data_IF_759652712961
#
_entry.id   IF_759652712961
#
_cell.length_a   1.000
_cell.length_b   1.000
_cell.length_c   1.000
_cell.angle_alpha   90.00
_cell.angle_beta   90.00
_cell.angle_gamma   90.00
#
_symmetry.space_group_name_H-M   'P 1'
#
loop_
_entity.id
_entity.type
_entity.pdbx_description
1 polymer ?
#
# COMPACT_ATOMS: atom_id res chain seq x y z
N UNK A 1 -14.97 9.06 17.57
CA UNK A 1 -14.57 8.11 16.39
C UNK A 1 -13.39 8.09 15.57
N UNK A 2 -12.88 6.70 15.26
CA UNK A 2 -11.62 6.90 14.75
C UNK A 2 -11.80 7.64 13.06
N UNK A 3 -10.61 8.68 12.95
CA UNK A 3 -10.48 8.92 11.30
C UNK A 3 -9.50 7.98 10.65
N UNK A 4 -10.30 7.58 9.60
CA UNK A 4 -8.79 6.39 8.76
C UNK A 4 -9.11 7.17 7.42
N UNK A 5 -7.95 7.52 6.72
CA UNK A 5 -7.94 7.59 5.59
C UNK A 5 -8.00 6.84 4.37
N UNK A 6 -8.22 7.30 3.08
CA UNK A 6 -8.11 6.15 1.95
C UNK A 6 -7.32 7.47 0.91
N UNK A 7 -6.05 6.54 0.55
CA UNK A 7 -5.77 7.16 -0.83
C UNK A 7 -6.88 7.63 -2.11
N UNK A 8 -7.32 8.74 -2.06
CA UNK A 8 -7.88 8.74 -3.89
C UNK A 8 -7.37 9.42 -4.48
N UNK A 9 -6.58 9.03 -5.44
CA UNK A 9 -5.53 9.69 -6.34
C UNK A 9 -6.47 9.13 -7.84
N UNK A 10 -5.77 9.77 -8.78
CA UNK A 10 -5.21 8.83 -10.07
C UNK A 10 -4.70 7.86 -10.03
N UNK A 11 -4.89 7.05 -10.64
CA UNK A 11 -4.15 5.40 -10.30
C UNK A 11 -4.38 4.62 -9.33
N UNK A 12 -5.29 5.19 -8.15
CA UNK A 12 -5.85 4.47 -6.93
C UNK A 12 -7.50 3.43 -8.06
N UNK A 13 -7.38 2.33 -7.35
CA UNK A 13 -8.38 1.56 -7.53
C UNK A 13 -9.23 0.95 -6.44
N UNK A 14 -9.67 1.84 -5.51
CA UNK A 14 -10.02 1.23 -4.57
C UNK A 14 -11.22 0.54 -4.20
N UNK A 15 -12.09 0.00 -5.22
CA UNK A 15 -13.28 -0.58 -5.29
C UNK A 15 -13.02 -2.09 -5.30
N UNK A 16 -11.88 -2.74 -5.75
CA UNK A 16 -11.43 -4.21 -5.93
C UNK A 16 -11.22 -4.61 -4.30
N UNK A 17 -10.91 -4.16 -3.32
CA UNK A 17 -10.45 -4.52 -1.78
C UNK A 17 -11.85 -4.63 -1.20
N UNK A 18 -13.10 -3.74 -1.11
CA UNK A 18 -13.93 -3.46 -0.40
C UNK A 18 -13.67 -3.51 0.96
N UNK A 19 -13.42 -2.41 1.43
CA UNK A 19 -13.07 -1.91 2.84
C UNK A 19 -14.24 -1.40 3.47
N UNK A 20 -15.53 -1.77 2.79
CA UNK A 20 -16.69 -1.44 3.37
C UNK A 20 -16.94 -0.21 3.75
N UNK A 21 -17.20 0.12 5.07
CA UNK A 21 -17.28 1.45 5.97
C UNK A 21 -16.28 2.05 6.76
N UNK A 22 -15.08 1.12 6.43
CA UNK A 22 -13.33 1.66 7.55
C UNK A 22 -12.73 2.76 6.68
N UNK A 23 -12.60 3.22 5.39
CA UNK A 23 -12.74 4.59 5.28
C UNK A 23 -13.55 5.75 5.73
N UNK A 24 -13.21 6.77 6.37
CA UNK A 24 -14.21 7.84 7.30
C UNK A 24 -13.75 8.71 6.41
N UNK A 25 -12.24 8.75 5.66
CA UNK A 25 -11.89 10.19 4.62
C UNK A 25 -10.93 9.78 3.32
N UNK A 26 -11.54 10.99 2.38
CA UNK A 26 -10.77 10.61 1.32
C UNK A 26 -9.53 11.56 1.34
N UNK A 27 -7.95 10.87 1.39
CA UNK A 27 -6.57 11.55 1.00
C UNK A 27 -6.37 12.07 -0.61
N UNK A 28 -6.46 13.43 -0.84
CA UNK A 28 -6.51 13.80 -1.99
C UNK A 28 -4.40 13.93 -2.48
N UNK A 29 -4.42 13.72 -3.59
CA UNK A 29 -3.15 14.48 -4.02
C UNK A 29 -2.39 15.50 -3.39
N UNK A 30 -2.75 16.53 -2.92
CA UNK A 30 -2.48 17.81 -2.18
C UNK A 30 -2.08 16.82 -0.33
N UNK A 31 -1.76 15.80 -0.29
CA UNK A 31 -2.04 14.87 0.78
C UNK A 31 -3.34 15.70 2.01
N UNK A 32 -4.34 16.21 1.37
CA UNK A 32 -5.22 17.51 2.48
C UNK A 32 -6.33 16.18 2.68
N UNK A 33 -7.13 16.34 3.74
CA UNK A 33 -8.39 16.01 4.56
C UNK A 33 -8.70 16.94 4.42
N UNK A 34 -10.09 17.57 4.15
CA UNK A 34 -10.76 18.73 4.82
C UNK A 34 -10.54 20.00 4.53
N UNK A 35 -9.31 20.28 3.65
CA UNK A 35 -8.24 21.57 3.73
C UNK A 35 -7.06 21.23 4.79
N UNK A 36 -7.33 20.07 5.72
CA UNK A 36 -5.59 20.29 6.47
C UNK A 36 -4.98 19.31 6.32
N UNK A 37 -3.71 19.16 6.79
CA UNK A 37 -2.93 18.45 6.73
C UNK A 37 -3.09 16.52 7.14
N UNK A 38 -3.45 15.54 6.53
CA UNK A 38 -3.28 14.13 6.80
C UNK A 38 -2.91 13.90 7.62
N UNK A 39 -1.81 14.04 8.31
CA UNK A 39 -1.24 13.38 9.07
C UNK A 39 -1.38 13.98 10.22
N UNK A 40 -2.11 14.99 10.86
CA UNK A 40 -2.37 15.73 11.70
C UNK A 40 -4.43 15.41 12.04
N UNK A 41 -4.48 14.74 10.81
CA UNK A 41 -5.96 14.82 10.97
C UNK A 41 -6.75 13.09 10.92
N UNK A 42 -5.40 12.46 10.52
CA UNK A 42 -5.77 10.75 10.12
C UNK A 42 -5.11 10.25 11.85
N UNK A 43 -6.11 9.05 12.48
CA UNK A 43 -5.66 7.97 13.00
C UNK A 43 -5.25 6.86 12.30
N UNK A 44 -5.56 6.75 10.68
CA UNK A 44 -4.66 5.25 10.22
C UNK A 44 -5.15 5.89 8.68
N UNK A 45 -4.25 5.14 7.80
CA UNK A 45 -4.33 5.27 6.45
C UNK A 45 -3.92 4.20 6.11
N UNK A 46 -5.11 4.15 4.76
CA UNK A 46 -5.42 2.87 3.83
C UNK A 46 -5.06 3.75 1.96
N UNK A 47 -3.74 2.54 1.72
CA UNK A 47 -2.91 3.31 0.47
C UNK A 47 -3.79 1.92 -0.57
N UNK A 48 -5.04 2.33 -0.99
CA UNK A 48 -5.58 0.94 -2.37
C UNK A 48 -4.19 0.74 -3.15
N UNK A 49 -4.87 -0.71 -3.92
CA UNK A 49 -4.49 -0.94 -5.06
C UNK A 49 -4.71 -0.04 -6.06
N UNK A 50 -4.51 -0.45 -7.83
CA UNK A 50 -4.18 0.21 -8.88
C UNK A 50 -2.64 0.19 -9.70
N UNK A 51 -2.55 1.75 -10.20
CA UNK A 51 -1.55 1.68 -10.77
C UNK A 51 -0.97 3.02 -10.42
N UNK A 52 -0.60 2.91 -9.03
CA UNK A 52 -0.11 4.37 -8.56
C UNK A 52 1.22 4.85 -8.92
N UNK A 53 2.25 3.68 -8.71
CA UNK A 53 3.84 4.23 -8.98
C UNK A 53 3.63 4.33 -10.77
N UNK A 54 3.17 3.37 -11.42
CA UNK A 54 2.91 3.72 -13.17
C UNK A 54 2.73 4.84 -13.63
N UNK A 55 1.52 5.51 -12.64
CA UNK A 55 0.66 6.52 -13.08
C UNK A 55 1.53 7.73 -13.05
N UNK A 56 2.39 7.55 -12.24
CA UNK A 56 3.41 8.74 -12.12
C UNK A 56 2.76 10.01 -10.66
N UNK A 57 1.75 10.06 -10.34
CA UNK A 57 0.84 11.19 -10.14
C UNK A 57 0.69 10.71 -8.58
N UNK A 58 1.82 10.52 -7.84
CA UNK A 58 2.28 10.66 -6.41
C UNK A 58 2.80 11.58 -6.26
N UNK A 59 2.06 12.89 -5.44
CA UNK A 59 2.75 14.39 -5.29
C UNK A 59 3.87 14.19 -4.32
N UNK A 60 4.62 15.17 -4.09
CA UNK A 60 5.60 15.64 -3.03
C UNK A 60 5.08 15.55 -1.90
N UNK A 61 3.64 16.27 -1.65
CA UNK A 61 3.19 16.70 -0.60
C UNK A 61 2.74 15.51 -0.31
N UNK A 62 1.44 14.31 -0.84
CA UNK A 62 1.13 13.57 -0.49
C UNK A 62 2.43 12.61 0.03
N UNK A 63 3.46 12.37 -0.60
CA UNK A 63 4.67 11.54 -0.12
C UNK A 63 5.13 12.30 1.32
N UNK A 64 4.63 12.85 1.50
CA UNK A 64 5.35 14.03 2.68
C UNK A 64 4.33 13.17 3.80
N UNK A 65 3.06 13.72 3.76
CA UNK A 65 2.17 13.25 4.72
C UNK A 65 1.97 12.12 5.16
N UNK A 66 2.21 10.74 3.99
CA UNK A 66 2.54 9.30 3.91
C UNK A 66 3.76 9.09 5.33
N UNK A 67 4.58 9.48 4.77
CA UNK A 67 5.88 9.69 5.47
C UNK A 67 5.78 10.14 7.11
N UNK A 68 4.96 11.60 7.18
CA UNK A 68 4.71 11.75 8.62
C UNK A 68 3.66 10.88 9.35
N UNK A 69 2.79 10.44 8.66
CA UNK A 69 2.01 9.84 9.38
C UNK A 69 3.04 8.22 9.35
N UNK A 70 3.41 7.81 9.46
CA UNK A 70 4.29 6.61 9.69
C UNK A 70 5.42 7.17 10.29
N UNK A 71 5.69 8.26 11.00
CA UNK A 71 6.72 8.62 11.44
C UNK A 71 5.55 9.11 12.99
N UNK A 72 4.64 9.27 12.83
CA UNK A 72 3.68 9.37 14.29
C UNK A 72 3.65 8.20 14.93
N UNK A 73 4.04 6.77 14.36
CA UNK A 73 3.47 5.62 14.22
C UNK A 73 1.97 5.14 13.93
N UNK A 74 1.18 5.91 13.06
CA UNK A 74 0.28 5.70 12.99
C UNK A 74 0.34 4.27 12.13
N UNK A 75 -0.96 3.42 12.06
CA UNK A 75 -0.84 2.09 10.78
C UNK A 75 -1.54 2.47 9.57
N UNK A 76 -0.99 2.00 8.87
CA UNK A 76 -0.77 2.24 7.50
C UNK A 76 -0.89 0.61 6.86
N UNK A 77 -1.65 0.33 6.19
CA UNK A 77 -2.23 -0.43 5.12
C UNK A 77 -1.95 -0.07 4.10
N UNK A 78 -1.00 -0.90 3.09
CA UNK A 78 -0.74 -1.01 1.65
C UNK A 78 -1.19 -2.02 1.02
N UNK A 79 -2.12 -1.98 0.21
CA UNK A 79 -2.63 -3.08 -0.32
C UNK A 79 -2.09 -3.06 -2.20
N UNK A 80 -1.20 -4.23 -2.80
CA UNK A 80 -0.79 -4.14 -4.22
C UNK A 80 0.02 -2.71 -4.76
N UNK A 81 -0.43 -2.00 -5.78
CA UNK A 81 -0.04 -0.87 -5.38
C UNK A 81 0.23 0.09 -4.50
N UNK A 82 -0.18 -0.05 -3.45
CA UNK A 82 -0.44 0.54 -2.03
C UNK A 82 1.22 0.20 -1.56
N UNK A 83 1.34 -0.88 -1.49
CA UNK A 83 2.84 -1.90 -1.18
C UNK A 83 3.69 -1.46 -1.70
N UNK A 84 3.70 -1.33 -3.03
CA UNK A 84 4.62 -0.72 -3.71
C UNK A 84 5.12 0.49 -3.49
N UNK A 85 4.04 1.50 -3.19
CA UNK A 85 4.14 2.72 -2.71
C UNK A 85 4.98 3.01 -1.84
N UNK A 86 4.82 1.86 -0.35
CA UNK A 86 5.49 2.01 0.45
C UNK A 86 6.81 1.07 0.52
N UNK A 87 7.22 0.43 -0.65
CA UNK A 87 8.44 -0.40 -0.48
C UNK A 87 9.59 0.35 -0.74
N UNK A 88 10.84 0.13 -1.01
CA UNK A 88 12.00 0.94 -1.35
C UNK A 88 11.85 1.44 -3.09
N UNK A 89 11.46 0.40 -3.80
CA UNK A 89 11.50 0.25 -5.24
C UNK A 89 10.61 -0.96 -5.72
N UNK A 90 10.43 -0.45 -6.75
CA UNK A 90 9.40 -1.66 -8.00
C UNK A 90 10.17 -1.51 -8.72
N UNK A 91 10.02 -2.62 -9.87
CA UNK A 91 10.34 -2.79 -10.90
C UNK A 91 9.87 -2.98 -11.76
N UNK A 92 8.99 -1.43 -12.73
CA UNK A 92 7.72 -1.86 -13.45
C UNK A 92 7.75 -2.46 -14.97
N UNK A 93 9.12 -2.81 -15.05
CA UNK A 93 9.50 -3.62 -16.31
C UNK A 93 9.02 -4.82 -16.69
N UNK A 94 7.80 -5.07 -16.55
CA UNK A 94 7.34 -6.83 -16.92
C UNK A 94 7.36 -6.62 -18.83
N UNK A 95 7.19 -5.90 -18.95
CA UNK A 95 7.56 -6.15 -20.59
C UNK A 95 8.63 -5.50 -21.38
N UNK A 96 9.84 -5.10 -20.56
CA UNK A 96 10.99 -4.54 -20.84
C UNK A 96 11.74 -5.76 -20.99
N UNK A 97 13.00 -5.60 -21.52
CA UNK A 97 14.20 -6.42 -21.75
C UNK A 97 14.84 -5.51 -20.32
N UNK A 98 15.10 -4.70 -19.92
CA UNK A 98 15.69 -3.99 -19.31
C UNK A 98 14.27 -3.55 -17.94
N UNK A 99 15.25 -3.99 -16.58
CA UNK A 99 14.30 -3.08 -15.53
C UNK A 99 14.17 -1.88 -15.32
N UNK A 100 12.72 -1.56 -15.47
CA UNK A 100 12.27 -0.19 -14.95
C UNK A 100 11.85 0.17 -13.81
N UNK A 101 13.03 0.75 -13.25
CA UNK A 101 12.90 1.18 -11.54
C UNK A 101 11.99 2.50 -11.52
N UNK A 102 10.92 2.21 -10.60
CA UNK A 102 10.77 3.46 -9.92
C UNK A 102 10.44 3.15 -8.08
N UNK A 103 11.03 3.91 -7.84
CA UNK A 103 11.51 4.56 -6.56
C UNK A 103 9.79 4.62 -5.62
N UNK A 104 9.98 3.66 -4.66
CA UNK A 104 8.62 4.08 -3.54
C UNK A 104 8.89 5.26 -2.22
N UNK A 105 8.48 4.45 -1.23
CA UNK A 105 8.83 6.18 0.19
C UNK A 105 9.99 5.27 0.82
N UNK A 106 9.91 4.51 0.81
CA UNK A 106 11.05 3.32 1.33
C UNK A 106 10.33 3.01 2.99
N UNK A 107 9.23 3.09 3.36
CA UNK A 107 9.06 2.90 4.13
C UNK A 107 8.59 1.20 4.66
N UNK A 108 8.87 0.01 4.04
CA UNK A 108 9.29 -0.82 3.84
C UNK A 108 10.40 -1.81 3.64
N UNK A 109 10.99 -2.00 4.25
CA UNK A 109 12.55 -2.44 3.43
C UNK A 109 12.53 -3.56 2.72
N UNK A 110 11.53 -3.56 1.32
CA UNK A 110 11.76 -4.52 0.51
C UNK A 110 11.28 -3.62 -0.57
N UNK A 111 12.35 -4.55 -2.13
CA UNK A 111 11.71 -4.47 -3.44
C UNK A 111 11.14 -5.51 -3.72
N UNK A 112 10.02 -4.64 -5.10
CA UNK A 112 9.37 -5.69 -5.69
C UNK A 112 9.80 -5.64 -7.54
N UNK A 113 9.38 -6.38 -7.91
CA UNK A 113 9.82 -7.08 -8.95
C UNK A 113 8.91 -8.10 -9.64
N UNK A 114 9.21 -7.92 -11.23
CA UNK A 114 8.33 -8.76 -11.67
C UNK A 114 7.75 -10.55 -11.64
N UNK A 115 7.11 -10.87 -11.15
CA UNK A 115 6.53 -12.38 -10.85
C UNK A 115 5.03 -12.51 -11.26
N UNK A 116 4.55 -12.21 -12.84
CA UNK A 116 2.75 -12.34 -13.28
C UNK A 116 2.42 -14.08 -12.95
N UNK A 117 1.61 -14.09 -11.58
CA UNK A 117 1.22 -15.33 -11.11
C UNK A 117 -0.28 -15.09 -10.86
N UNK A 118 -1.41 -16.46 -11.20
CA UNK A 118 -2.34 -16.16 -10.47
C UNK A 118 -2.63 -18.15 -10.11
N UNK A 119 -2.47 -18.19 -8.95
CA UNK A 119 -2.60 -19.10 -8.12
C UNK A 119 -3.21 -19.27 -6.73
N UNK A 120 -3.91 -20.81 -6.45
CA UNK A 120 -4.33 -21.15 -5.50
C UNK A 120 -3.33 -21.04 -4.26
N UNK A 121 -3.31 -20.10 -3.03
CA UNK A 121 -2.37 -20.38 -1.93
C UNK A 121 -3.00 -20.67 -0.71
N UNK A 122 -2.37 -21.52 -0.20
CA UNK A 122 -2.26 -21.75 1.41
C UNK A 122 -1.15 -20.86 2.12
N UNK A 123 -2.03 -19.82 3.50
CA UNK A 123 -0.65 -19.16 3.69
C UNK A 123 -1.20 -18.89 5.74
N UNK A 124 0.04 -19.56 6.00
CA UNK A 124 -0.47 -19.67 7.49
C UNK A 124 -0.28 -17.93 7.90
N UNK A 125 -1.24 -17.69 8.65
CA UNK A 125 -1.46 -16.51 9.34
C UNK A 125 -0.68 -16.10 11.29
N UNK A 126 0.24 -15.65 11.38
CA UNK A 126 0.88 -15.46 12.34
C UNK A 126 0.16 -14.47 13.53
N UNK A 127 0.07 -14.58 14.53
CA UNK A 127 0.26 -13.50 15.38
C UNK A 127 0.83 -12.28 15.76
N UNK A 128 1.65 -11.57 14.99
CA UNK A 128 2.20 -10.85 15.28
C UNK A 128 2.21 -9.48 14.81
N UNK A 129 0.90 -9.34 14.08
CA UNK A 129 0.75 -7.91 13.62
C UNK A 129 -0.52 -7.53 14.67
N UNK A 130 -1.00 -5.83 14.34
CA UNK A 130 -2.17 -5.52 15.00
C UNK A 130 -3.81 -5.87 13.72
N UNK A 131 -2.98 -6.59 12.80
CA UNK A 131 -4.59 -7.06 12.17
C UNK A 131 -4.68 -8.51 12.32
N UNK A 132 -3.61 -9.16 12.41
CA UNK A 132 -3.62 -10.68 13.24
C UNK A 132 -3.84 -11.12 14.18
N UNK A 133 -4.06 -10.30 14.93
CA UNK A 133 -3.70 -10.63 16.65
C UNK A 133 -4.93 -11.44 17.57
N UNK A 134 -4.21 -12.54 17.81
CA UNK A 134 -5.10 -13.71 18.27
C UNK A 134 -5.88 -14.64 17.08
N UNK A 135 -5.12 -14.56 15.70
CA UNK A 135 -5.34 -15.62 14.78
C UNK A 135 -4.27 -15.94 14.48
N UNK A 136 -4.13 -17.58 14.80
CA UNK A 136 -3.34 -18.59 14.33
C UNK A 136 -3.87 -19.88 13.28
N UNK A 137 -4.65 -19.38 12.14
CA UNK A 137 -5.24 -20.11 11.44
C UNK A 137 -4.45 -20.32 10.44
N UNK A 138 -4.69 -21.21 9.35
CA UNK A 138 -4.10 -21.43 8.02
C UNK A 138 -5.35 -20.27 7.01
N UNK A 139 -5.10 -20.17 6.35
CA UNK A 139 -6.02 -19.05 5.32
C UNK A 139 -5.87 -19.84 3.92
N UNK A 140 -6.59 -20.55 2.83
CA UNK A 140 -6.46 -20.69 1.58
C UNK A 140 -6.99 -19.39 0.67
N UNK A 141 -6.33 -18.77 -0.05
CA UNK A 141 -7.11 -17.84 -1.31
C UNK A 141 -6.06 -18.09 -2.31
N UNK A 142 -6.61 -17.16 -3.57
CA UNK A 142 -6.01 -16.57 -4.71
C UNK A 142 -5.23 -15.84 -4.50
N UNK A 143 -3.85 -15.99 -4.80
CA UNK A 143 -3.10 -14.84 -5.18
C UNK A 143 -2.85 -14.56 -6.92
N UNK A 144 -3.41 -12.99 -7.14
CA UNK A 144 -2.91 -12.87 -8.61
C UNK A 144 -2.26 -11.27 -8.70
N UNK A 145 -0.99 -11.39 -9.20
CA UNK A 145 -0.35 -9.91 -8.95
C UNK A 145 0.75 -10.00 -10.81
N UNK A 146 1.04 -8.98 -10.94
CA UNK A 146 2.12 -8.79 -11.80
C UNK A 146 3.76 -8.25 -11.03
N UNK A 147 3.89 -8.53 -9.84
CA UNK A 147 4.56 -7.70 -9.52
C UNK A 147 5.09 -8.71 -7.75
N UNK A 148 4.95 -9.34 -8.22
CA UNK A 148 4.99 -11.03 -7.27
C UNK A 148 6.56 -11.37 -6.36
N UNK A 149 7.25 -11.06 -7.40
CA UNK A 149 8.39 -11.28 -6.66
C UNK A 149 8.88 -9.88 -5.48
N UNK A 150 9.14 -10.44 -3.94
CA UNK A 150 9.55 -9.25 -3.26
C UNK A 150 10.37 -10.12 -2.47
N UNK A 151 11.73 -9.21 -2.23
CA UNK A 151 12.73 -9.48 -1.77
C UNK A 151 13.27 -8.03 -0.95
N UNK A 152 13.86 -8.82 0.60
CA UNK A 152 13.95 -7.63 1.61
C UNK A 152 13.66 -8.64 2.33
N UNK A 153 14.48 -7.57 4.13
CA UNK A 153 14.42 -7.73 5.04
C UNK A 153 12.86 -7.21 6.10
N UNK A 154 12.20 -7.06 5.37
CA UNK A 154 10.80 -6.92 5.90
C UNK A 154 9.84 -7.77 6.96
N UNK A 155 9.59 -7.54 8.27
CA UNK A 155 8.94 -8.41 8.82
C UNK A 155 7.86 -8.20 9.37
#
# INVERSE_FOLDING_TARGET
>A
MKKIGLVYIKGAVPGFENFGELPTHLVKSNGLVDGKKASNELDALIIPGGTLLESGDISDDLSKEIKQIAKDGKPIIGVCAGLQLLANQTDIGRKSEVPIIKEGLGLIDVNLSPLISSDRVNAKVYDNSFITKGQNEDVTGFHTHTYGKIEGDAK
#
